data_IF_524246347614
#
_entry.id   IF_524246347614
#
_cell.length_a   1.000
_cell.length_b   1.000
_cell.length_c   1.000
_cell.angle_alpha   90.00
_cell.angle_beta   90.00
_cell.angle_gamma   90.00
#
_symmetry.space_group_name_H-M   'P 1'
#
loop_
_entity.id
_entity.type
_entity.pdbx_description
1 polymer ?
#
# COMPACT_ATOMS: atom_id res chain seq x y z
N UNK A 1 10.97 -13.81 -11.98
CA UNK A 1 11.47 -12.58 -11.43
C UNK A 1 11.58 -12.34 -10.17
N UNK A 2 12.39 -11.80 -9.72
CA UNK A 2 12.47 -11.03 -7.82
C UNK A 2 11.41 -9.92 -8.20
N UNK A 3 10.84 -9.55 -6.47
CA UNK A 3 9.53 -8.78 -6.80
C UNK A 3 10.63 -7.73 -6.03
N UNK A 4 10.75 -6.52 -6.99
CA UNK A 4 11.74 -5.64 -5.99
C UNK A 4 11.17 -4.62 -5.19
N UNK A 5 9.89 -4.16 -5.76
CA UNK A 5 9.12 -3.35 -4.51
C UNK A 5 7.69 -3.48 -5.40
N UNK A 6 6.57 -3.11 -4.94
CA UNK A 6 5.21 -2.83 -4.97
C UNK A 6 4.71 -1.40 -4.66
N UNK A 7 4.78 -0.42 -6.13
CA UNK A 7 3.85 0.74 -5.79
C UNK A 7 2.76 0.90 -4.81
N UNK A 8 2.69 1.44 -4.04
CA UNK A 8 1.53 1.87 -3.43
C UNK A 8 0.58 3.07 -3.57
N UNK A 9 1.38 3.74 -4.20
CA UNK A 9 -0.02 5.02 -4.22
C UNK A 9 -0.76 4.59 -5.49
N UNK A 10 -0.11 3.91 -6.54
CA UNK A 10 -0.89 3.29 -7.89
C UNK A 10 -2.69 2.56 -7.20
N UNK A 11 -2.10 1.62 -6.41
CA UNK A 11 -2.91 0.76 -5.75
C UNK A 11 -3.82 1.76 -5.09
N UNK A 12 -3.37 2.45 -4.23
CA UNK A 12 -4.72 3.59 -3.63
C UNK A 12 -5.44 4.62 -4.26
N UNK A 13 -4.97 4.83 -5.57
CA UNK A 13 -5.77 5.43 -6.34
C UNK A 13 -6.59 4.72 -6.92
N UNK A 14 -6.24 3.31 -7.54
CA UNK A 14 -7.98 2.34 -7.86
C UNK A 14 -8.24 2.42 -6.93
N UNK A 15 -7.87 1.60 -5.33
CA UNK A 15 -8.77 0.85 -4.89
C UNK A 15 -9.75 2.32 -3.86
N UNK A 16 -9.25 3.63 -4.29
CA UNK A 16 -10.27 4.69 -4.01
C UNK A 16 -10.96 4.57 -4.82
N UNK A 17 -10.62 4.46 -6.40
CA UNK A 17 -11.70 4.95 -7.12
C UNK A 17 -13.24 3.32 -7.15
N UNK A 18 -12.53 2.52 -6.63
CA UNK A 18 -13.27 1.18 -6.50
C UNK A 18 -14.43 1.80 -4.93
N UNK A 19 -13.86 2.78 -3.93
CA UNK A 19 -14.71 2.69 -3.04
C UNK A 19 -13.92 2.69 -1.32
N UNK A 20 -12.74 2.46 -2.03
CA UNK A 20 -12.23 2.09 -0.48
C UNK A 20 -11.63 3.08 0.24
N UNK A 21 -12.13 4.39 0.25
CA UNK A 21 -11.76 5.22 0.73
C UNK A 21 -12.49 6.64 0.25
N UNK A 22 -12.36 7.82 0.73
CA UNK A 22 -13.43 8.93 1.03
C UNK A 22 -12.61 10.35 0.13
N UNK A 23 -13.04 10.78 -0.79
CA UNK A 23 -12.86 11.95 -1.68
C UNK A 23 -12.97 13.34 -1.04
N UNK A 24 -14.19 13.37 -0.08
CA UNK A 24 -14.40 14.34 0.77
C UNK A 24 -14.91 13.62 2.35
N UNK A 25 -14.54 14.74 3.67
CA UNK A 25 -15.28 14.62 4.49
C UNK A 25 -16.74 13.99 4.74
N UNK A 26 -17.39 12.55 5.43
CA UNK A 26 -18.68 12.31 5.37
C UNK A 26 -19.08 11.25 4.04
N UNK A 27 -18.31 11.07 3.23
CA UNK A 27 -18.38 10.75 2.28
C UNK A 27 -18.48 9.10 2.86
N UNK A 28 -19.26 8.18 2.37
CA UNK A 28 -19.20 6.63 2.41
C UNK A 28 -18.05 5.66 1.95
N UNK A 29 -17.53 4.73 2.65
CA UNK A 29 -16.73 3.93 2.06
C UNK A 29 -17.34 2.52 2.19
N UNK A 30 -16.92 1.78 1.02
CA UNK A 30 -17.45 0.45 0.72
C UNK A 30 -16.37 -0.64 1.58
N UNK A 31 -16.53 -0.80 2.56
CA UNK A 31 -16.01 -2.13 3.39
C UNK A 31 -16.04 -2.99 2.60
N UNK A 32 -16.24 -3.12 1.47
CA UNK A 32 -16.16 -5.15 0.55
C UNK A 32 -14.93 -4.18 0.04
N UNK A 33 -14.47 -3.38 -0.39
CA UNK A 33 -13.77 -3.13 -1.09
C UNK A 33 -12.70 -2.78 -0.56
N UNK A 34 -10.96 -4.29 -1.21
CA UNK A 34 -9.59 -4.01 -0.51
C UNK A 34 -8.53 -4.69 -1.66
N UNK A 35 -7.94 -4.84 -0.87
CA UNK A 35 -6.63 -5.94 -2.03
C UNK A 35 -5.79 -6.54 -0.90
N UNK A 36 -5.03 -8.16 -1.33
CA UNK A 36 -4.45 -8.44 -0.39
C UNK A 36 -3.24 -9.06 -1.35
N UNK A 37 -2.19 -8.26 -0.68
CA UNK A 37 -0.80 -8.87 -1.96
C UNK A 37 -0.50 -10.58 -1.01
N UNK A 38 -0.10 -10.63 -2.29
CA UNK A 38 -0.20 -12.38 -2.19
C UNK A 38 1.74 -12.84 -2.04
N UNK A 39 2.44 -11.57 -2.15
CA UNK A 39 3.93 -11.87 -2.48
C UNK A 39 4.26 -10.47 -1.62
N UNK A 40 5.76 -10.93 -1.30
CA UNK A 40 6.30 -9.74 -0.13
C UNK A 40 7.59 -9.74 -1.30
N UNK A 41 8.25 -8.11 -1.32
CA UNK A 41 9.47 -7.91 -1.52
C UNK A 41 10.94 -8.75 -1.31
N UNK A 42 11.47 -9.08 -2.42
CA UNK A 42 12.46 -10.17 -1.87
C UNK A 42 12.23 -11.89 -2.59
N UNK A 43 10.65 -11.76 -2.33
CA UNK A 43 9.89 -13.02 -2.98
C UNK A 43 10.08 -13.28 -4.48
N UNK A 44 10.37 -14.71 -5.20
CA UNK A 44 10.57 -15.17 -6.49
C UNK A 44 9.07 -15.28 -7.03
N UNK A 45 8.99 -14.84 -8.08
CA UNK A 45 7.66 -14.99 -8.98
C UNK A 45 7.71 -15.41 -10.12
N UNK A 46 6.57 -16.37 -10.48
CA UNK A 46 6.49 -17.01 -11.98
C UNK A 46 5.81 -16.16 -12.76
N UNK A 47 5.89 -16.36 -14.02
CA UNK A 47 4.51 -16.26 -15.15
C UNK A 47 3.48 -16.56 -14.64
N UNK A 48 2.33 -16.35 -14.66
CA UNK A 48 0.78 -16.95 -14.41
C UNK A 48 0.79 -16.91 -12.98
N UNK A 49 1.69 -16.75 -11.87
CA UNK A 49 1.19 -16.67 -10.59
C UNK A 49 1.03 -15.32 -9.80
N UNK A 50 -0.30 -15.64 -9.45
CA UNK A 50 -0.72 -14.48 -8.98
C UNK A 50 -0.14 -13.72 -7.44
N UNK A 51 -0.26 -12.63 -7.86
CA UNK A 51 0.76 -11.33 -6.49
C UNK A 51 -0.35 -10.51 -6.21
N UNK A 52 -1.48 -10.14 -6.62
CA UNK A 52 -2.61 -9.44 -6.06
C UNK A 52 -3.85 -10.04 -6.16
N UNK A 53 -4.77 -10.16 -5.05
CA UNK A 53 -6.03 -10.13 -4.93
C UNK A 53 -7.02 -9.23 -4.66
N UNK A 54 -7.68 -8.32 -5.91
CA UNK A 54 -8.30 -7.31 -5.39
C UNK A 54 -9.98 -7.95 -5.17
N UNK A 55 -10.56 -7.67 -4.10
CA UNK A 55 -11.94 -7.59 -3.60
C UNK A 55 -12.71 -6.18 -4.03
N UNK A 56 -13.57 -6.15 -4.73
CA UNK A 56 -14.38 -5.17 -5.16
C UNK A 56 -16.13 -5.67 -5.99
N UNK A 57 -16.93 -5.18 -5.71
CA UNK A 57 -17.94 -5.40 -5.98
C UNK A 57 -18.27 -4.28 -7.75
N UNK A 58 -19.00 -5.01 -8.20
CA UNK A 58 -18.83 -4.84 -9.95
C UNK A 58 -17.86 -4.89 -11.06
N UNK A 59 -16.87 -3.91 -12.05
CA UNK A 59 -15.83 -4.07 -12.97
C UNK A 59 -14.76 -3.20 -12.30
N UNK A 60 -13.76 -3.96 -12.42
CA UNK A 60 -12.51 -3.43 -12.23
C UNK A 60 -11.94 -2.58 -14.12
N UNK A 61 -11.86 -1.34 -14.14
CA UNK A 61 -11.56 -0.61 -15.77
C UNK A 61 -10.59 -1.76 -16.26
N UNK A 62 -10.23 -1.50 -17.36
CA UNK A 62 -8.91 -2.01 -17.93
C UNK A 62 -7.96 -1.17 -17.58
N UNK A 63 -8.04 0.67 -17.58
CA UNK A 63 -7.09 1.14 -17.30
C UNK A 63 -6.74 0.60 -15.37
N UNK A 64 -7.64 0.79 -14.67
CA UNK A 64 -7.43 0.17 -13.34
C UNK A 64 -6.42 -0.91 -13.92
N UNK A 65 -6.99 -1.61 -14.15
CA UNK A 65 -6.10 -3.08 -14.10
C UNK A 65 -4.40 -2.95 -14.62
N UNK A 66 -4.57 -1.72 -15.67
CA UNK A 66 -3.00 -1.80 -16.04
C UNK A 66 -2.45 -0.65 -14.95
N UNK A 67 -3.19 -0.11 -14.37
CA UNK A 67 -2.26 0.56 -13.35
C UNK A 67 -2.18 -0.57 -12.03
N UNK A 68 -2.51 -1.38 -11.93
CA UNK A 68 -2.40 -2.27 -10.76
C UNK A 68 -1.20 -3.49 -11.19
N UNK A 69 -1.10 -3.63 -12.52
CA UNK A 69 -0.06 -4.35 -13.03
C UNK A 69 1.47 -3.84 -13.07
N UNK A 70 0.82 -2.33 -13.87
CA UNK A 70 2.32 -1.41 -13.22
C UNK A 70 2.93 -1.15 -11.89
N UNK A 71 2.12 -1.45 -11.08
CA UNK A 71 2.07 -1.07 -9.42
C UNK A 71 3.40 -2.29 -9.02
N UNK A 72 3.49 -3.24 -10.16
CA UNK A 72 4.66 -5.22 -9.17
C UNK A 72 5.68 -4.07 -9.83
N UNK A 73 6.87 -4.18 -9.69
CA UNK A 73 8.11 -4.09 -9.88
C UNK A 73 9.41 -5.40 -10.12
N UNK A 74 9.41 -6.30 -10.60
CA UNK A 74 10.27 -7.24 -11.08
C UNK A 74 11.46 -7.16 -11.62
N UNK A 75 12.39 -8.00 -10.77
CA UNK A 75 13.87 -7.53 -11.57
C UNK A 75 14.54 -9.00 -11.31
N UNK A 76 16.02 -9.20 -12.41
CA UNK A 76 16.38 -10.82 -12.52
C UNK A 76 17.11 -10.83 -11.40
N UNK A 77 17.77 -10.35 -10.36
CA UNK A 77 18.20 -10.98 -8.89
C UNK A 77 17.27 -10.37 -7.98
N UNK A 78 17.24 -11.35 -7.10
CA UNK A 78 16.34 -10.66 -5.40
C UNK A 78 17.25 -9.10 -4.82
N UNK A 79 16.32 -7.70 -4.72
CA UNK A 79 16.69 -6.81 -4.16
C UNK A 79 17.77 -7.35 -2.96
N UNK A 80 18.98 -6.48 -3.25
CA UNK A 80 20.32 -6.63 -3.07
C UNK A 80 20.16 -5.57 -1.66
N UNK A 81 19.60 -4.44 -1.29
CA UNK A 81 19.23 -3.84 -0.27
C UNK A 81 17.45 -3.31 0.05
N UNK A 82 16.53 -4.53 0.83
CA UNK A 82 15.34 -3.51 0.86
C UNK A 82 15.46 -2.17 2.13
N UNK A 83 14.87 -1.45 1.74
CA UNK A 83 14.69 -0.56 3.01
C UNK A 83 13.96 -0.87 4.62
N UNK A 84 14.43 -0.13 5.31
CA UNK A 84 14.02 -0.72 6.50
C UNK A 84 12.59 -0.66 6.67
N UNK A 85 12.01 -1.29 7.52
CA UNK A 85 10.66 -1.43 7.64
C UNK A 85 10.36 0.03 8.80
N UNK A 86 11.28 0.40 9.80
CA UNK A 86 11.27 1.92 10.46
C UNK A 86 12.84 2.06 10.13
N UNK A 87 12.91 3.34 9.09
CA UNK A 87 14.33 4.10 8.72
C UNK A 87 14.87 4.69 10.03
N UNK A 88 13.70 5.35 10.60
CA UNK A 88 14.15 6.28 11.72
C UNK A 88 13.73 6.71 13.29
N UNK A 89 13.52 6.79 14.17
CA UNK A 89 13.01 7.17 15.22
C UNK A 89 13.11 8.45 15.84
N UNK A 90 12.16 9.40 15.77
CA UNK A 90 12.33 10.88 16.08
C UNK A 90 11.96 10.80 17.80
N UNK A 91 12.95 11.43 18.87
CA UNK A 91 12.68 11.93 19.81
C UNK A 91 12.79 13.34 20.42
N UNK A 92 11.89 13.73 21.87
CA UNK A 92 12.15 14.94 21.64
C UNK A 92 13.51 15.57 21.74
N UNK A 93 13.70 16.85 21.29
CA UNK A 93 14.92 17.78 21.66
C UNK A 93 14.32 18.52 22.45
N UNK A 94 14.70 18.10 23.89
CA UNK A 94 14.96 18.64 25.20
C UNK A 94 14.14 18.00 26.46
N UNK A 95 14.53 18.87 27.55
CA UNK A 95 13.51 17.98 28.82
C UNK A 95 11.85 18.11 28.62
N UNK A 96 11.50 16.54 29.26
CA UNK A 96 10.12 16.54 29.27
C UNK A 96 9.43 17.57 29.81
N UNK A 97 8.18 18.37 28.58
CA UNK A 97 7.45 19.46 28.90
C UNK A 97 6.97 18.82 30.22
N UNK A 98 6.66 19.57 31.42
CA UNK A 98 5.66 18.94 32.79
C UNK A 98 4.26 19.25 32.38
N UNK A 99 3.85 17.84 33.12
CA UNK A 99 3.01 17.42 33.10
C UNK A 99 1.43 18.32 32.35
N UNK A 100 0.73 18.28 30.89
CA UNK A 100 -0.41 19.25 30.66
C UNK A 100 -1.45 19.37 31.58
N UNK A 101 -1.47 20.67 32.30
CA UNK A 101 -2.50 21.05 33.61
C UNK A 101 -3.72 21.18 32.76
N UNK A 102 -4.71 20.45 32.84
CA UNK A 102 -6.15 20.42 32.77
C UNK A 102 -6.61 21.63 33.23
N UNK A 103 -6.97 22.48 32.13
CA UNK A 103 -8.03 23.35 33.10
C UNK A 103 -9.16 23.29 33.53
N UNK A 104 -9.65 22.96 34.54
CA UNK A 104 -11.00 22.43 34.66
C UNK A 104 -11.67 24.54 34.50
#
# INVERSE_FOLDING_TARGET
>A
GWVQQVRALPLARVLHGLGAGRARAGDPVNPRVGAELLVGTGQHLRAGQPWLRVHHEGTLSAEGRRQLQDALCLGPDPPRDPPPLVAETIVPSGPLPGPCRQSQ
#
